data_IF_478397352305
#
_entry.id   IF_478397352305
#
_cell.length_a   1.000
_cell.length_b   1.000
_cell.length_c   1.000
_cell.angle_alpha   90.00
_cell.angle_beta   90.00
_cell.angle_gamma   90.00
#
_symmetry.space_group_name_H-M   'P 1'
#
loop_
_entity.id
_entity.type
_entity.pdbx_description
1 polymer ?
#
# COMPACT_ATOMS: atom_id res chain seq x y z
N UNK A 1 13.14 11.94 -10.08
CA UNK A 1 13.69 10.87 -11.12
C UNK A 1 15.31 11.51 -11.72
N UNK A 2 15.10 13.05 -12.41
CA UNK A 2 16.25 13.96 -12.50
C UNK A 2 17.17 13.85 -11.12
N UNK A 3 17.33 13.74 -10.25
CA UNK A 3 18.35 13.37 -8.89
C UNK A 3 19.12 12.27 -9.19
N UNK A 4 18.08 11.14 -9.62
CA UNK A 4 19.44 10.15 -9.77
C UNK A 4 19.92 10.04 -11.22
N UNK A 5 19.55 10.58 -12.11
CA UNK A 5 20.52 11.07 -13.62
C UNK A 5 22.07 11.77 -13.09
N UNK A 6 21.95 12.36 -11.72
CA UNK A 6 23.37 13.29 -11.39
C UNK A 6 24.14 12.07 -10.45
N UNK A 7 23.81 10.94 -10.07
CA UNK A 7 24.85 9.74 -9.47
C UNK A 7 25.78 9.63 -10.43
N UNK A 8 26.93 8.93 -9.61
CA UNK A 8 27.76 7.77 -10.63
C UNK A 8 27.31 6.87 -10.95
N UNK A 9 27.67 5.69 -12.28
CA UNK A 9 27.09 4.95 -12.53
C UNK A 9 27.04 3.40 -11.21
N UNK A 10 27.68 3.75 -10.57
CA UNK A 10 27.88 2.53 -9.67
C UNK A 10 27.18 2.70 -8.17
N UNK A 11 26.66 4.21 -8.32
CA UNK A 11 25.59 4.87 -7.29
C UNK A 11 24.05 4.67 -7.61
N UNK A 12 24.10 4.81 -8.97
CA UNK A 12 22.74 4.21 -9.53
C UNK A 12 22.41 3.01 -9.22
N UNK A 13 23.35 1.82 -9.62
CA UNK A 13 22.71 0.30 -9.41
C UNK A 13 22.54 0.61 -8.09
N UNK A 14 22.85 0.62 -6.68
CA UNK A 14 23.26 0.87 -5.22
C UNK A 14 21.67 1.32 -4.93
N UNK A 15 21.30 2.46 -5.70
CA UNK A 15 20.14 2.76 -5.17
C UNK A 15 19.35 2.16 -6.21
N UNK A 16 19.02 1.62 -6.95
CA UNK A 16 17.75 1.09 -7.92
C UNK A 16 17.71 -0.10 -6.74
N UNK A 17 18.42 -1.27 -6.17
CA UNK A 17 18.21 -2.38 -5.39
C UNK A 17 17.85 -1.97 -4.15
N UNK A 18 18.20 -0.40 -3.21
CA UNK A 18 17.29 -0.43 -2.19
C UNK A 18 16.11 0.33 -2.54
N UNK A 19 15.67 0.96 -3.65
CA UNK A 19 14.06 0.59 -3.99
C UNK A 19 13.72 -0.39 -4.15
N UNK A 20 13.95 -1.15 -4.86
CA UNK A 20 13.55 -2.58 -4.83
C UNK A 20 13.07 -3.18 -3.59
N UNK A 21 14.13 -3.13 -2.64
CA UNK A 21 14.10 -3.45 -1.07
C UNK A 21 12.92 -2.81 -0.38
N UNK A 22 12.61 -1.24 -0.71
CA UNK A 22 11.85 -1.06 -0.35
C UNK A 22 10.45 -0.95 -0.45
N UNK A 23 10.35 -1.18 -1.92
CA UNK A 23 8.56 -1.35 -3.07
C UNK A 23 8.25 -2.69 -2.10
N UNK A 24 9.64 -3.98 -1.62
CA UNK A 24 9.10 -5.16 -1.11
C UNK A 24 8.82 -4.83 -0.02
N UNK A 25 9.22 -4.26 0.80
CA UNK A 25 9.01 -4.10 2.26
C UNK A 25 7.81 -3.34 2.60
N UNK A 26 7.49 -2.49 1.18
CA UNK A 26 6.05 -1.33 2.02
C UNK A 26 4.69 -2.53 1.32
N UNK A 27 5.08 -3.28 0.24
CA UNK A 27 4.22 -4.19 -0.83
C UNK A 27 3.88 -5.15 1.03
N UNK A 28 5.04 -5.99 1.70
CA UNK A 28 4.05 -7.14 2.95
C UNK A 28 3.91 -5.66 4.05
N UNK A 29 4.40 -4.36 4.17
CA UNK A 29 3.64 -3.79 5.32
C UNK A 29 1.87 -3.56 4.98
N UNK A 30 1.91 -3.51 3.43
CA UNK A 30 0.00 -3.27 3.04
C UNK A 30 -0.33 -4.22 3.28
N UNK A 31 -0.01 -5.57 3.15
CA UNK A 31 -0.36 -6.71 3.04
C UNK A 31 -0.80 -7.04 5.02
N UNK A 32 -0.09 -6.87 5.68
CA UNK A 32 0.15 -6.69 7.24
C UNK A 32 -1.24 -5.88 7.74
N UNK A 33 -1.26 -4.71 7.06
CA UNK A 33 -2.43 -3.76 7.60
C UNK A 33 -3.52 -4.25 7.29
N UNK A 34 -3.72 -4.86 5.68
CA UNK A 34 -5.02 -5.33 4.98
C UNK A 34 -5.63 -6.42 5.76
N UNK A 35 -5.01 -7.52 6.24
CA UNK A 35 -5.15 -8.27 6.83
C UNK A 35 -5.68 -8.20 8.70
N UNK A 36 -5.00 -7.20 8.79
CA UNK A 36 -5.48 -6.41 10.37
C UNK A 36 -6.73 -6.10 10.60
N UNK A 37 -6.94 -4.97 9.23
CA UNK A 37 -8.00 -4.07 9.07
C UNK A 37 -9.24 -4.79 9.00
N UNK A 38 -9.07 -6.30 8.39
CA UNK A 38 -9.92 -6.50 7.64
C UNK A 38 -10.19 -7.98 8.64
N UNK A 39 -9.79 -8.34 9.52
CA UNK A 39 -9.94 -9.16 10.99
C UNK A 39 -10.91 -8.39 11.52
N UNK A 40 -9.95 -7.46 12.44
CA UNK A 40 -10.73 -6.35 13.31
C UNK A 40 -12.21 -5.57 12.90
N UNK A 41 -12.17 -6.02 11.11
CA UNK A 41 -13.84 -4.93 10.99
C UNK A 41 -14.64 -6.28 10.86
N UNK A 42 -14.45 -7.40 10.44
CA UNK A 42 -15.43 -8.95 9.75
C UNK A 42 -15.27 -9.77 10.61
N UNK A 43 -14.19 -9.83 11.58
CA UNK A 43 -14.29 -11.22 12.30
C UNK A 43 -14.58 -11.04 13.91
N UNK A 44 -15.78 -11.18 13.86
CA UNK A 44 -16.86 -10.74 15.38
C UNK A 44 -17.36 -11.75 16.33
N UNK A 45 -17.02 -12.83 15.61
CA UNK A 45 -17.50 -14.07 16.52
C UNK A 45 -16.30 -15.16 16.53
N UNK A 46 -16.22 -15.40 18.09
CA UNK A 46 -15.28 -16.80 18.31
C UNK A 46 -15.36 -17.55 18.75
N UNK A 47 -16.94 -18.30 18.32
CA UNK A 47 -17.89 -19.11 18.66
C UNK A 47 -17.04 -20.65 17.72
N UNK A 48 -16.36 -20.82 16.50
CA UNK A 48 -15.63 -21.46 15.66
C UNK A 48 -14.11 -21.45 15.70
N UNK A 49 -13.67 -22.33 14.97
CA UNK A 49 -12.36 -21.94 14.18
C UNK A 49 -12.08 -21.45 12.89
N UNK A 50 -13.16 -21.94 12.48
CA UNK A 50 -13.79 -21.61 10.77
C UNK A 50 -14.37 -20.11 10.92
N UNK A 51 -13.99 -19.57 9.79
CA UNK A 51 -14.88 -18.09 9.49
C UNK A 51 -16.48 -19.19 9.02
N UNK A 52 -17.70 -18.26 9.50
CA UNK A 52 -18.73 -17.99 9.03
C UNK A 52 -19.02 -17.53 7.38
N UNK A 53 -19.99 -17.95 6.61
CA UNK A 53 -20.27 -17.48 5.41
C UNK A 53 -20.62 -15.79 5.32
N UNK A 54 -21.03 -15.28 6.28
CA UNK A 54 -20.94 -14.01 6.39
C UNK A 54 -19.84 -12.79 6.53
N UNK A 55 -18.96 -13.36 7.69
CA UNK A 55 -17.04 -13.07 8.10
C UNK A 55 -16.94 -13.48 6.72
N UNK A 56 -16.79 -14.53 5.73
CA UNK A 56 -16.00 -14.85 4.63
C UNK A 56 -16.19 -14.01 3.81
N UNK A 57 -17.88 -13.46 3.42
CA UNK A 57 -18.00 -12.72 2.40
C UNK A 57 -17.72 -10.94 3.00
N UNK A 58 -17.93 -10.59 3.94
CA UNK A 58 -16.97 -9.50 4.84
C UNK A 58 -15.91 -9.17 4.24
N UNK A 59 -14.68 -10.03 4.89
CA UNK A 59 -13.43 -10.30 4.22
C UNK A 59 -13.13 -9.66 2.93
N UNK A 60 -13.82 -10.57 2.01
CA UNK A 60 -13.54 -10.85 0.67
C UNK A 60 -14.01 -8.93 -0.04
N UNK A 61 -14.83 -8.47 0.55
CA UNK A 61 -15.33 -7.18 0.49
C UNK A 61 -14.30 -5.85 0.75
N UNK A 62 -14.02 -6.05 2.14
CA UNK A 62 -12.78 -5.65 2.98
C UNK A 62 -12.06 -5.37 1.89
N UNK A 63 -10.65 -6.75 1.91
CA UNK A 63 -9.78 -6.78 0.91
C UNK A 63 -9.64 -6.13 -0.22
N UNK A 64 -11.07 -5.92 -0.87
CA UNK A 64 -11.39 -5.66 -2.33
C UNK A 64 -11.34 -4.37 -2.54
N UNK A 65 -11.88 -3.27 -1.07
CA UNK A 65 -12.48 -2.23 -0.52
C UNK A 65 -11.26 -1.32 -0.69
N UNK A 66 -10.36 -2.12 0.30
CA UNK A 66 -9.11 -1.59 0.92
C UNK A 66 -7.68 -1.55 -0.25
N UNK A 67 -7.88 -2.36 -1.20
CA UNK A 67 -7.01 -2.67 -2.44
C UNK A 67 -7.77 -1.09 -3.28
N UNK A 68 -8.72 -1.11 -3.77
CA UNK A 68 -9.43 0.14 -4.59
C UNK A 68 -9.32 1.41 -4.26
N UNK A 69 -9.00 1.47 -2.44
CA UNK A 69 -9.44 2.46 -1.88
C UNK A 69 -7.39 3.27 -1.98
N UNK A 70 -6.69 2.20 -1.43
CA UNK A 70 -5.46 2.71 -1.04
C UNK A 70 -4.57 3.51 -2.94
N UNK A 71 -5.44 2.35 -3.82
CA UNK A 71 -5.01 2.88 -5.16
C UNK A 71 -5.75 4.12 -5.57
N UNK A 72 -6.33 4.77 -5.22
CA UNK A 72 -7.80 5.85 -5.50
C UNK A 72 -6.77 6.94 -4.45
N UNK A 73 -6.01 6.96 -3.60
CA UNK A 73 -5.58 7.36 -2.50
C UNK A 73 -4.17 7.87 -3.29
N UNK A 74 -3.42 6.45 -3.37
CA UNK A 74 -2.18 7.28 -4.21
C UNK A 74 -2.78 8.00 -5.09
N UNK A 75 -3.26 7.59 -6.11
CA UNK A 75 -3.85 8.75 -7.67
C UNK A 75 -3.37 10.29 -6.93
N UNK A 76 -4.84 10.60 -6.37
CA UNK A 76 -4.81 11.59 -5.33
C UNK A 76 -3.88 12.66 -4.88
N UNK A 77 -2.99 11.31 -3.92
CA UNK A 77 -1.92 12.03 -3.66
C UNK A 77 -0.71 12.41 -3.97
N UNK A 78 -0.36 12.02 -5.37
CA UNK A 78 0.28 12.20 -6.80
C UNK A 78 -0.12 13.59 -7.26
N UNK A 79 -1.37 13.67 -7.73
CA UNK A 79 -2.07 14.73 -7.76
C UNK A 79 -1.75 15.99 -6.92
N UNK A 80 -2.03 15.76 -5.63
CA UNK A 80 -1.55 17.43 -4.34
C UNK A 80 0.02 17.17 -4.47
N UNK A 81 0.60 16.69 -4.39
CA UNK A 81 2.28 16.83 -4.61
C UNK A 81 2.66 17.22 -5.97
N UNK A 82 2.20 17.10 -7.03
CA UNK A 82 2.21 17.69 -8.42
C UNK A 82 2.04 19.59 -8.07
N UNK A 83 0.12 19.42 -7.55
CA UNK A 83 0.11 20.94 -7.34
C UNK A 83 0.65 21.94 -6.32
N UNK A 84 1.53 21.26 -5.18
CA UNK A 84 2.31 20.99 -4.42
C UNK A 84 3.44 21.94 -4.55
N UNK A 85 4.02 21.37 -5.58
CA UNK A 85 5.21 21.82 -6.49
C UNK A 85 5.56 22.70 -7.82
N UNK A 86 4.42 23.14 -7.75
CA UNK A 86 4.05 23.95 -8.89
C UNK A 86 3.51 25.24 -8.25
N UNK A 87 3.07 25.38 -7.04
CA UNK A 87 2.65 26.65 -6.70
C UNK A 87 3.93 27.30 -5.17
N UNK A 88 5.17 26.87 -5.53
CA UNK A 88 6.14 27.31 -4.60
C UNK A 88 6.79 27.93 -5.84
N UNK A 89 6.42 28.60 -7.32
CA UNK A 89 6.88 29.39 -8.03
C UNK A 89 6.87 30.86 -7.29
#
# INVERSE_FOLDING_TARGET
>A
MEAIQKLAPHQQQAFMKEMEAMQTKDSLNMYNKLVMRCFDGCVTSFRSKSLDKSESSCVEHCASRYVKMTQRVGLRFAEHQAMQAAGQQ
#
